data_IF_578986506775
#
_entry.id   IF_578986506775
#
_cell.length_a   1.000
_cell.length_b   1.000
_cell.length_c   1.000
_cell.angle_alpha   90.00
_cell.angle_beta   90.00
_cell.angle_gamma   90.00
#
_symmetry.space_group_name_H-M   'P 1'
#
loop_
_entity.id
_entity.type
_entity.pdbx_description
1 polymer ?
#
# COMPACT_ATOMS: atom_id res chain seq x y z
N UNK A 1 -2.69 -17.52 16.08
CA UNK A 1 -2.34 -16.10 15.04
C UNK A 1 -0.46 -15.32 15.26
N UNK A 2 0.08 -16.56 16.19
CA UNK A 2 1.86 -15.89 16.79
C UNK A 2 2.71 -15.31 16.37
N UNK A 3 3.02 -13.78 16.28
CA UNK A 3 4.11 -13.17 16.19
C UNK A 3 4.46 -12.81 14.55
N UNK A 4 4.08 -11.92 14.11
CA UNK A 4 4.24 -11.31 12.88
C UNK A 4 5.17 -10.29 13.06
N UNK A 5 6.50 -9.87 12.08
CA UNK A 5 7.62 -9.06 12.27
C UNK A 5 6.88 -7.85 12.03
N UNK A 6 7.00 -6.64 13.22
CA UNK A 6 6.34 -5.49 12.85
C UNK A 6 6.87 -4.41 11.57
N UNK A 7 6.20 -4.12 10.49
CA UNK A 7 6.82 -2.94 9.95
C UNK A 7 7.06 -1.83 10.31
N UNK A 8 7.61 -0.82 9.90
CA UNK A 8 7.50 0.92 9.85
C UNK A 8 6.99 1.52 9.16
N UNK A 9 7.32 0.83 7.78
CA UNK A 9 6.78 1.45 6.81
C UNK A 9 5.77 1.09 5.66
N UNK A 10 4.79 1.38 4.92
CA UNK A 10 3.54 0.75 4.70
C UNK A 10 4.30 -0.13 3.53
N UNK A 11 5.34 0.12 2.70
CA UNK A 11 6.30 -0.77 2.01
C UNK A 11 7.43 -0.62 2.36
N UNK A 12 8.09 -2.21 1.74
CA UNK A 12 9.54 -2.50 1.94
C UNK A 12 10.49 -1.30 0.96
N UNK A 13 11.57 -0.75 1.71
CA UNK A 13 12.39 0.02 1.10
C UNK A 13 13.01 -0.81 -0.27
N UNK A 14 13.39 0.14 -1.67
CA UNK A 14 13.73 -0.62 -2.51
C UNK A 14 12.54 -1.87 -3.37
N UNK A 15 11.60 -2.04 -2.67
CA UNK A 15 11.02 -2.78 -3.70
C UNK A 15 10.29 -2.62 -4.71
N UNK A 16 10.66 -3.47 -5.73
CA UNK A 16 10.57 -3.00 -7.85
C UNK A 16 9.19 -4.11 -7.95
N UNK A 17 8.31 -3.84 -7.38
CA UNK A 17 6.98 -4.13 -8.13
C UNK A 17 7.13 -4.00 -9.57
N UNK A 18 7.11 -3.03 -9.99
CA UNK A 18 7.41 -2.83 -11.40
C UNK A 18 8.58 -3.60 -12.51
N UNK A 19 8.87 -4.27 -11.78
CA UNK A 19 10.37 -5.49 -12.35
C UNK A 19 9.20 -6.74 -12.04
N UNK A 20 8.29 -6.90 -11.63
CA UNK A 20 7.97 -8.24 -11.71
C UNK A 20 6.90 -8.20 -12.86
N UNK A 21 7.14 -9.30 -13.41
CA UNK A 21 6.37 -9.76 -14.68
C UNK A 21 5.00 -10.16 -14.28
N UNK A 22 4.16 -9.85 -14.61
CA UNK A 22 2.47 -10.51 -14.57
C UNK A 22 2.23 -11.27 -15.73
N UNK A 23 3.30 -12.27 -15.68
CA UNK A 23 3.38 -14.12 -16.20
C UNK A 23 3.96 -14.85 -15.51
N UNK A 24 3.06 -15.53 -14.24
CA UNK A 24 3.38 -16.05 -13.21
C UNK A 24 3.33 -17.81 -14.79
N UNK A 25 4.29 -18.42 -13.82
CA UNK A 25 3.77 -20.13 -14.31
C UNK A 25 2.69 -20.85 -14.06
N UNK A 26 2.16 -21.79 -15.03
CA UNK A 26 0.49 -21.90 -14.47
C UNK A 26 0.90 -22.68 -13.04
N UNK A 27 1.79 -23.40 -12.39
CA UNK A 27 1.94 -24.01 -11.06
C UNK A 27 1.73 -22.49 -10.32
N UNK A 28 2.47 -21.48 -10.29
CA UNK A 28 1.98 -20.56 -9.37
C UNK A 28 0.71 -19.42 -9.55
N UNK A 29 0.11 -19.77 -10.33
CA UNK A 29 -1.66 -19.39 -10.95
C UNK A 29 -1.77 -20.09 -9.74
N UNK A 30 -2.26 -21.59 -9.97
CA UNK A 30 -2.69 -22.01 -8.98
C UNK A 30 -2.08 -22.42 -7.84
N UNK A 31 -1.62 -22.00 -7.02
CA UNK A 31 -1.39 -21.68 -5.84
C UNK A 31 -1.30 -20.25 -5.17
N UNK A 32 -1.44 -19.09 -5.99
CA UNK A 32 -2.06 -17.71 -5.59
C UNK A 32 -3.62 -17.53 -6.03
N UNK A 33 -4.29 -18.69 -6.62
CA UNK A 33 -5.87 -18.78 -7.05
C UNK A 33 -6.52 -18.81 -5.28
N UNK A 34 -5.92 -19.74 -4.37
CA UNK A 34 -6.18 -19.64 -3.14
C UNK A 34 -5.71 -18.50 -1.94
N UNK A 35 -5.14 -17.58 -2.79
CA UNK A 35 -5.03 -16.42 -1.66
C UNK A 35 -5.83 -15.18 -2.22
N UNK A 36 -6.30 -14.47 -1.07
CA UNK A 36 -7.52 -13.20 -1.61
C UNK A 36 -6.67 -12.34 -1.64
N UNK A 37 -5.65 -12.45 -2.72
CA UNK A 37 -4.84 -10.98 -3.12
C UNK A 37 -5.58 -9.63 -3.77
N UNK A 38 -6.64 -10.17 -4.58
CA UNK A 38 -7.74 -8.59 -4.67
C UNK A 38 -8.63 -8.17 -3.81
N UNK A 39 -8.79 -9.31 -2.85
CA UNK A 39 -9.49 -8.81 -1.38
C UNK A 39 -8.96 -8.00 -0.25
N UNK A 40 -7.46 -8.06 -0.21
CA UNK A 40 -6.66 -7.77 0.61
C UNK A 40 -6.23 -6.34 0.19
N UNK A 41 -5.88 -5.91 -1.26
CA UNK A 41 -5.78 -4.60 -2.10
C UNK A 41 -7.35 -3.81 -2.25
N UNK A 42 -8.39 -4.23 -2.20
CA UNK A 42 -9.60 -4.04 -2.13
C UNK A 42 -10.10 -2.94 -0.79
N UNK A 43 -9.62 -3.99 0.62
CA UNK A 43 -8.83 -3.76 1.78
C UNK A 43 -8.29 -2.26 2.37
N UNK A 44 -7.19 -2.30 1.40
CA UNK A 44 -5.89 -1.58 1.46
C UNK A 44 -6.55 -0.18 1.59
N UNK A 45 -7.13 -0.46 0.23
CA UNK A 45 -7.41 1.08 -1.14
C UNK A 45 -8.53 1.29 0.02
N UNK A 46 -9.81 0.36 0.90
CA UNK A 46 -10.52 1.15 1.27
C UNK A 46 -10.01 1.87 2.62
N UNK A 47 -9.08 1.53 3.35
CA UNK A 47 -8.43 2.36 4.87
C UNK A 47 -7.72 3.56 3.79
N UNK A 48 -6.81 3.14 2.92
CA UNK A 48 -5.76 4.63 2.26
C UNK A 48 -6.94 5.78 1.46
N UNK A 49 -8.35 5.41 1.47
CA UNK A 49 -9.22 6.29 0.97
C UNK A 49 -9.90 7.41 2.30
N UNK A 50 -10.10 5.98 3.33
CA UNK A 50 -10.90 7.06 4.50
C UNK A 50 -9.88 7.29 5.40
N UNK A 51 -8.91 6.40 5.80
CA UNK A 51 -8.51 7.08 7.58
C UNK A 51 -6.48 6.92 7.03
N UNK A 52 -6.17 6.44 6.20
CA UNK A 52 -4.72 5.93 6.33
C UNK A 52 -3.97 6.37 4.86
N UNK A 53 -3.80 7.83 4.49
CA UNK A 53 -3.53 7.92 3.48
C UNK A 53 -2.41 7.79 3.21
N UNK A 54 -1.47 7.65 3.84
CA UNK A 54 -0.16 6.59 3.68
C UNK A 54 0.16 5.38 2.98
N UNK A 55 -0.94 4.88 3.07
CA UNK A 55 -1.17 3.36 2.06
C UNK A 55 -1.29 3.88 0.86
N UNK A 56 -1.67 4.87 0.26
CA UNK A 56 -2.18 5.31 -1.18
C UNK A 56 -1.56 4.54 -2.51
N UNK A 57 0.46 4.88 -2.10
CA UNK A 57 1.57 4.50 -2.74
C UNK A 57 1.49 3.18 -2.89
N UNK A 58 1.34 2.31 -2.03
CA UNK A 58 1.29 1.00 -1.69
C UNK A 58 0.42 0.49 -2.25
N UNK A 59 -0.86 0.15 -2.32
CA UNK A 59 -2.18 0.23 -2.87
C UNK A 59 -2.32 0.33 -4.50
N UNK A 60 -1.94 1.75 -4.82
CA UNK A 60 -1.49 2.54 -6.48
C UNK A 60 -0.49 0.46 -7.10
N UNK A 61 0.92 0.44 -6.09
CA UNK A 61 1.85 0.02 -6.55
C UNK A 61 1.42 -1.78 -6.43
N UNK A 62 0.26 -2.13 -5.69
CA UNK A 62 -0.09 -3.59 -5.43
C UNK A 62 -1.57 -3.97 -6.52
N UNK A 63 -1.92 -2.96 -6.58
CA UNK A 63 -3.33 -2.90 -7.74
C UNK A 63 -2.64 -3.02 -9.00
N UNK A 64 -1.94 -2.92 -9.25
CA UNK A 64 -1.02 -3.26 -10.72
C UNK A 64 -1.18 -5.15 -11.08
N UNK A 65 -0.99 -5.44 -10.03
CA UNK A 65 -0.56 -7.20 -10.05
C UNK A 65 -2.01 -7.88 -9.67
N UNK A 66 -2.78 -7.14 -9.50
CA UNK A 66 -4.13 -7.51 -9.36
C UNK A 66 -4.90 -8.45 -10.02
N UNK A 67 -4.60 -8.38 -11.57
CA UNK A 67 -4.99 -9.60 -12.26
C UNK A 67 -4.57 -10.87 -12.65
N UNK A 68 -3.35 -10.83 -12.14
CA UNK A 68 -2.59 -12.59 -12.03
C UNK A 68 -1.50 -12.28 -11.61
N UNK A 69 -1.56 -12.14 -10.21
CA UNK A 69 -0.46 -12.12 -9.21
C UNK A 69 0.49 -13.21 -8.67
N UNK A 70 1.63 -12.66 -9.20
CA UNK A 70 2.60 -13.57 -8.71
C UNK A 70 2.35 -13.96 -7.82
N UNK A 71 3.75 -15.04 -7.04
CA UNK A 71 3.75 -15.80 -5.91
C UNK A 71 4.81 -14.33 -5.07
N UNK A 72 5.80 -13.85 -5.61
CA UNK A 72 6.43 -12.82 -5.14
C UNK A 72 5.39 -11.27 -4.88
N UNK A 73 4.84 -10.92 -5.75
CA UNK A 73 3.63 -9.98 -5.51
C UNK A 73 2.99 -9.97 -4.31
N UNK A 74 2.86 -11.64 -3.82
CA UNK A 74 2.24 -11.82 -2.73
C UNK A 74 2.94 -11.39 -1.08
N UNK A 75 4.27 -10.67 -1.20
CA UNK A 75 5.13 -10.52 0.22
C UNK A 75 4.66 -9.37 0.13
N UNK A 76 4.32 -8.25 -0.86
CA UNK A 76 4.18 -7.07 -0.26
C UNK A 76 2.89 -6.89 0.29
N UNK A 77 1.05 -7.05 -0.24
CA UNK A 77 -0.05 -7.05 0.41
C UNK A 77 0.35 -7.72 1.98
N UNK A 78 1.23 -8.10 2.00
CA UNK A 78 1.62 -9.06 3.73
C UNK A 78 2.56 -8.10 4.36
N UNK A 79 3.47 -7.35 3.85
CA UNK A 79 4.20 -6.82 4.37
C UNK A 79 2.89 -5.39 4.59
N UNK A 80 2.37 -4.57 4.49
CA UNK A 80 1.51 -4.01 4.14
C UNK A 80 0.81 -3.61 5.41
N UNK A 81 -0.02 -5.43 5.53
CA UNK A 81 -1.08 -5.66 6.71
C UNK A 81 0.03 -5.49 8.08
N UNK A 82 1.21 -5.99 8.10
CA UNK A 82 2.31 -6.28 9.13
C UNK A 82 2.29 -4.72 9.77
N UNK A 83 2.70 -3.45 8.68
CA UNK A 83 2.67 -2.34 9.08
C UNK A 83 1.04 -1.48 9.56
N UNK A 84 0.03 -1.88 9.09
CA UNK A 84 -1.16 -1.74 9.55
C UNK A 84 -0.99 -2.20 11.02
N UNK A 85 -0.87 -3.38 11.76
CA UNK A 85 -0.72 -4.19 12.93
C UNK A 85 0.19 -3.24 13.62
N UNK A 86 1.38 -2.67 13.24
CA UNK A 86 1.61 -2.20 14.12
C UNK A 86 1.10 -0.50 14.10
N UNK A 87 0.57 -0.03 13.46
CA UNK A 87 0.09 1.15 13.69
C UNK A 87 -1.29 1.63 13.80
N UNK A 88 -1.96 0.20 14.10
CA UNK A 88 -3.77 0.48 14.51
C UNK A 88 -3.60 1.10 15.60
N UNK A 89 -2.82 2.09 16.57
CA UNK A 89 -3.38 3.23 17.44
C UNK A 89 -2.87 4.51 17.17
N UNK A 90 -2.15 4.47 15.87
CA UNK A 90 -1.92 6.01 15.73
C UNK A 90 -3.19 6.33 14.83
N UNK A 91 -3.39 7.60 15.20
CA UNK A 91 -4.13 8.24 15.02
C UNK A 91 -4.18 10.12 14.55
N UNK A 92 -4.80 10.51 13.43
CA UNK A 92 -4.69 11.72 13.35
C UNK A 92 -5.21 12.66 13.78
N UNK A 93 -4.41 13.53 14.99
CA UNK A 93 -5.27 14.30 16.17
C UNK A 93 -5.42 15.71 14.82
N UNK A 94 -6.35 16.14 14.92
CA UNK A 94 -6.82 17.49 13.77
C UNK A 94 -7.15 18.13 15.41
N UNK A 95 -6.77 19.35 15.43
CA UNK A 95 -7.10 20.35 16.48
C UNK A 95 -7.32 21.47 15.69
N UNK A 96 -8.23 22.89 16.25
CA UNK A 96 -8.64 24.13 15.53
C UNK A 96 -7.07 24.71 16.23
N UNK A 97 -6.47 25.62 15.23
CA UNK A 97 -5.51 26.48 15.89
C UNK A 97 -6.31 28.05 15.77
N UNK A 98 -5.58 28.48 16.19
CA UNK A 98 -6.67 29.73 16.79
C UNK A 98 -6.25 31.23 15.49
N UNK A 99 -4.88 30.75 15.40
CA UNK A 99 -4.35 31.65 14.17
C UNK A 99 -5.27 31.49 12.15
N UNK A 100 -5.99 30.61 12.27
CA UNK A 100 -6.51 30.09 11.01
C UNK A 100 -5.63 28.80 10.54
N UNK A 101 -6.14 27.99 9.51
CA UNK A 101 -5.20 27.31 8.36
C UNK A 101 -4.49 28.17 7.48
N UNK A 102 -2.77 28.47 7.45
CA UNK A 102 -1.97 29.03 6.62
C UNK A 102 -1.84 27.93 5.40
N UNK A 103 -2.10 28.10 4.09
CA UNK A 103 -2.00 26.84 3.17
C UNK A 103 -1.19 27.57 2.05
N UNK A 104 -0.09 27.34 2.24
CA UNK A 104 0.67 27.49 1.38
C UNK A 104 0.58 26.38 -0.09
N UNK A 105 0.09 27.06 -1.12
CA UNK A 105 0.43 26.25 -2.76
C UNK A 105 1.34 26.13 -2.81
N UNK A 106 2.56 25.16 -3.60
CA UNK A 106 3.77 25.65 -4.52
C UNK A 106 3.01 25.35 -5.67
N UNK A 107 2.70 26.12 -6.80
CA UNK A 107 2.11 25.50 -8.06
C UNK A 107 3.17 26.15 -8.79
N UNK A 108 4.31 24.65 -9.46
CA UNK A 108 4.92 25.04 -10.45
C UNK A 108 4.83 24.59 -11.64
N UNK A 109 3.50 25.50 -12.29
CA UNK A 109 2.76 24.78 -12.97
C UNK A 109 3.35 25.35 -14.33
N UNK A 110 4.98 24.15 -15.01
CA UNK A 110 4.70 24.83 -16.75
C UNK A 110 6.25 25.40 -16.58
N UNK A 111 7.47 24.51 -15.77
CA UNK A 111 9.16 24.92 -16.25
C UNK A 111 9.81 23.34 -16.62
N UNK A 112 9.24 22.80 -18.09
CA UNK A 112 10.01 22.54 -18.62
C UNK A 112 9.74 23.21 -20.22
N UNK A 113 10.98 23.86 -20.25
CA UNK A 113 11.36 24.81 -21.58
C UNK A 113 12.86 23.40 -22.47
#
# INVERSE_FOLDING_TARGET
>A
MNVSKPQNTPMAPKTRLDKLTDEPSAEEVAEMQAKPFRQVVGSLLYLARVSRPDLSFTVNQLARHCATPGKEAWTAPKYALRYLRKTKHIELVLRPIEDGMRVATDADWANDL
#
